data_IF_139885180073
#
_entry.id   IF_139885180073
#
_cell.length_a   1.000
_cell.length_b   1.000
_cell.length_c   1.000
_cell.angle_alpha   90.00
_cell.angle_beta   90.00
_cell.angle_gamma   90.00
#
_symmetry.space_group_name_H-M   'P 1'
#
loop_
_entity.id
_entity.type
_entity.pdbx_description
1 polymer ?
#
# COMPACT_ATOMS: atom_id res chain seq x y z
N UNK A 1 4.26 27.12 -12.23
CA UNK A 1 5.76 26.50 -11.25
C UNK A 1 4.35 25.26 -10.86
N UNK A 2 5.13 23.93 -11.41
CA UNK A 2 4.30 22.85 -10.72
C UNK A 2 4.85 21.98 -9.84
N UNK A 3 3.92 22.29 -8.25
CA UNK A 3 4.70 22.01 -7.11
C UNK A 3 4.89 20.18 -7.19
N UNK A 4 5.69 20.19 -7.32
CA UNK A 4 6.46 18.48 -7.15
C UNK A 4 5.60 18.73 -5.63
N UNK A 5 4.19 17.74 -5.81
CA UNK A 5 3.55 17.26 -4.58
C UNK A 5 4.87 16.15 -4.03
N UNK A 6 5.70 16.39 -3.72
CA UNK A 6 6.82 15.62 -3.10
C UNK A 6 5.52 14.16 -1.97
N UNK A 7 5.24 12.93 -2.23
CA UNK A 7 5.36 12.38 -1.26
C UNK A 7 4.92 12.65 0.51
N UNK A 8 3.89 12.95 1.16
CA UNK A 8 4.29 13.11 2.42
C UNK A 8 5.55 11.20 3.41
N UNK A 9 6.08 12.33 4.07
CA UNK A 9 6.97 11.11 4.75
C UNK A 9 6.40 9.77 4.93
N UNK A 10 4.96 9.96 5.85
CA UNK A 10 4.03 8.55 5.79
C UNK A 10 3.64 7.61 4.76
N UNK A 11 3.45 8.58 3.19
CA UNK A 11 3.09 8.15 2.37
C UNK A 11 4.15 6.82 1.67
N UNK A 12 5.69 8.27 1.81
CA UNK A 12 6.70 7.32 1.46
C UNK A 12 7.18 5.94 2.20
N UNK A 13 6.67 6.48 3.73
CA UNK A 13 7.00 4.94 4.07
C UNK A 13 6.33 3.90 4.25
N UNK A 14 5.10 4.28 4.08
CA UNK A 14 4.12 3.17 3.46
C UNK A 14 4.48 2.07 2.10
N UNK A 15 4.40 3.06 1.08
CA UNK A 15 5.60 2.86 -0.16
C UNK A 15 6.83 1.86 0.02
N UNK A 16 7.70 2.43 0.81
CA UNK A 16 9.01 1.41 1.29
C UNK A 16 8.24 -0.29 1.74
N UNK A 17 7.23 0.02 2.62
CA UNK A 17 7.09 -0.83 3.14
C UNK A 17 6.09 -2.01 2.23
N UNK A 18 5.27 -1.22 1.49
CA UNK A 18 4.69 -2.43 0.23
C UNK A 18 5.30 -2.93 -0.60
N UNK A 19 7.00 -2.03 -1.42
CA UNK A 19 7.57 -2.65 -2.40
C UNK A 19 8.95 -3.56 -1.64
N UNK A 20 9.22 -3.72 0.17
CA UNK A 20 9.59 -4.23 0.68
C UNK A 20 8.54 -5.83 0.88
N UNK A 21 7.24 -5.41 0.97
CA UNK A 21 6.79 -6.97 0.62
C UNK A 21 6.10 -7.63 -0.55
N UNK A 22 6.63 -6.72 -1.91
CA UNK A 22 6.65 -7.16 -2.88
C UNK A 22 5.53 -6.28 -3.84
N UNK A 23 4.91 -5.15 -3.49
CA UNK A 23 3.91 -4.50 -4.10
C UNK A 23 5.13 -3.48 -4.88
N UNK A 24 4.89 -3.35 -6.60
CA UNK A 24 5.34 -2.54 -7.40
C UNK A 24 4.29 -0.92 -7.71
N UNK A 25 4.65 -0.25 -7.80
CA UNK A 25 3.92 1.25 -8.01
C UNK A 25 4.51 2.02 -9.39
N UNK A 26 3.27 1.75 -10.92
CA UNK A 26 3.87 2.20 -12.12
C UNK A 26 2.78 3.18 -12.01
N UNK A 27 3.58 4.17 -12.80
CA UNK A 27 3.03 5.33 -13.71
C UNK A 27 2.38 4.97 -15.38
N UNK A 28 1.01 4.50 -15.45
CA UNK A 28 0.54 4.15 -16.33
C UNK A 28 0.89 4.95 -17.71
N UNK A 29 0.73 6.27 -17.46
CA UNK A 29 0.93 7.22 -18.79
C UNK A 29 1.18 8.64 -18.42
N UNK A 30 2.19 9.61 -19.05
CA UNK A 30 2.47 10.93 -18.57
C UNK A 30 1.00 11.75 -17.98
N UNK A 31 -0.28 11.30 -18.48
CA UNK A 31 -1.94 11.69 -18.50
C UNK A 31 -2.28 10.71 -17.78
N UNK A 32 -2.13 9.56 -17.30
CA UNK A 32 -2.98 8.98 -17.04
C UNK A 32 -3.49 8.20 -15.53
N UNK A 33 -2.37 8.94 -15.07
CA UNK A 33 -2.53 8.15 -13.48
C UNK A 33 -1.70 7.61 -12.89
N UNK A 34 -1.71 6.68 -11.82
CA UNK A 34 -1.07 5.53 -10.96
C UNK A 34 -1.75 4.47 -10.83
N UNK A 35 -0.70 3.23 -10.54
CA UNK A 35 -1.18 1.92 -10.46
C UNK A 35 -0.49 1.05 -9.24
N UNK A 36 -0.82 0.08 -8.80
CA UNK A 36 -0.01 -0.57 -8.07
C UNK A 36 -0.01 -1.96 -8.75
N UNK A 37 0.53 -2.98 -8.38
CA UNK A 37 0.80 -4.46 -8.45
C UNK A 37 1.18 -5.31 -7.99
N UNK A 38 0.85 -6.59 -7.55
CA UNK A 38 1.37 -7.79 -6.36
C UNK A 38 1.26 -8.73 -6.75
N UNK A 39 1.98 -9.54 -6.51
CA UNK A 39 2.00 -10.98 -7.02
C UNK A 39 0.80 -12.15 -7.21
N UNK A 40 -0.19 -11.89 -6.87
CA UNK A 40 -1.76 -12.07 -6.75
C UNK A 40 -2.58 -10.75 -6.98
N UNK A 41 -2.24 -9.66 -7.68
CA UNK A 41 -3.74 -8.87 -7.38
C UNK A 41 -3.01 -7.85 -8.14
N UNK A 42 -4.01 -6.28 -8.46
CA UNK A 42 -3.46 -5.33 -9.21
C UNK A 42 -4.81 -4.44 -8.77
N UNK A 43 -4.60 -3.61 -9.11
CA UNK A 43 -5.57 -1.94 -8.42
C UNK A 43 -6.71 -2.34 -9.88
N UNK A 44 -7.63 -2.09 -9.47
CA UNK A 44 -9.19 -2.24 -10.57
C UNK A 44 -9.16 -0.66 -10.74
N UNK A 45 -8.02 0.38 -10.11
CA UNK A 45 -8.58 1.96 -10.11
C UNK A 45 -7.22 2.20 -10.73
N UNK A 46 -7.47 3.01 -11.90
CA UNK A 46 -6.72 4.15 -12.22
C UNK A 46 -6.44 5.35 -11.38
N UNK A 47 -5.80 5.20 -10.44
CA UNK A 47 -5.77 6.20 -9.35
C UNK A 47 -5.18 7.24 -9.87
N UNK A 48 -5.74 9.11 -9.79
CA UNK A 48 -4.72 9.77 -10.57
C UNK A 48 -3.45 10.15 -9.56
N UNK A 49 -3.62 9.88 -8.45
CA UNK A 49 -1.88 10.14 -7.87
C UNK A 49 -1.51 9.16 -7.46
N UNK A 50 -0.41 9.20 -7.56
CA UNK A 50 0.89 8.47 -6.40
C UNK A 50 0.13 8.08 -5.03
N UNK A 51 0.22 8.86 -4.01
CA UNK A 51 -0.64 8.76 -2.54
C UNK A 51 -1.63 8.03 -3.11
N UNK A 52 -2.58 8.37 -3.74
CA UNK A 52 -4.00 7.05 -3.70
C UNK A 52 -4.07 5.90 -4.28
N UNK A 53 -2.90 5.17 -5.25
CA UNK A 53 -2.37 4.45 -5.58
C UNK A 53 -1.39 3.33 -3.97
N UNK A 54 -1.22 4.43 -3.22
CA UNK A 54 -0.37 3.74 -1.96
C UNK A 54 -1.13 3.78 -0.91
N UNK A 55 -2.29 4.58 -0.95
CA UNK A 55 -3.16 3.99 0.16
C UNK A 55 -4.20 2.94 -0.29
N UNK A 56 -4.36 3.20 -1.49
CA UNK A 56 -5.42 1.88 -2.31
C UNK A 56 -4.18 0.59 -1.78
N UNK A 57 -3.33 0.54 -2.24
CA UNK A 57 -2.03 -0.79 -1.54
C UNK A 57 -2.20 -0.92 -0.47
N UNK A 58 -1.99 -0.29 0.51
CA UNK A 58 -2.01 -0.12 1.91
C UNK A 58 -3.05 -0.78 2.42
N UNK A 59 -4.22 -0.14 2.23
CA UNK A 59 -5.46 -1.00 2.49
C UNK A 59 -5.27 -2.45 1.74
N UNK A 60 -5.23 -2.93 0.65
CA UNK A 60 -5.02 -4.41 0.24
C UNK A 60 -4.20 -5.24 0.89
N UNK A 61 -3.25 -5.01 1.58
CA UNK A 61 -1.61 -5.21 2.43
C UNK A 61 -2.47 -5.54 3.54
N UNK A 62 -3.49 -4.47 4.23
CA UNK A 62 -4.06 -4.87 5.27
C UNK A 62 -4.68 -5.84 5.68
N UNK A 63 -5.95 -5.90 4.17
CA UNK A 63 -6.90 -6.62 4.29
C UNK A 63 -6.33 -8.35 4.09
N UNK A 64 -5.49 -8.45 3.30
CA UNK A 64 -4.43 -9.47 3.15
C UNK A 64 -4.03 -10.19 4.53
N UNK A 65 -2.90 -9.49 5.35
CA UNK A 65 -2.80 -9.15 6.44
C UNK A 65 -3.78 -9.89 7.46
N UNK A 66 -5.17 -9.10 7.99
CA UNK A 66 -6.06 -9.92 8.41
C UNK A 66 -6.28 -10.62 7.90
N UNK A 67 -6.43 -11.60 6.83
CA UNK A 67 -6.92 -12.57 6.09
C UNK A 67 -5.72 -13.88 7.08
N UNK A 68 -4.25 -13.47 6.48
CA UNK A 68 -3.63 -14.23 6.65
C UNK A 68 -3.15 -14.47 8.12
N UNK A 69 -3.31 -13.41 9.04
CA UNK A 69 -2.78 -13.47 10.42
C UNK A 69 -4.62 -13.94 11.51
N UNK A 70 -5.31 -14.10 10.34
CA UNK A 70 -6.92 -14.48 11.18
C UNK A 70 -7.06 -13.24 12.77
N UNK A 71 -6.42 -11.82 11.67
CA UNK A 71 -7.04 -10.85 12.50
C UNK A 71 -8.27 -10.20 12.87
N UNK A 72 -9.41 -9.74 13.60
CA UNK A 72 -10.42 -9.13 13.13
C UNK A 72 -10.36 -7.84 12.77
N UNK A 73 -10.78 -7.31 11.49
CA UNK A 73 -11.36 -5.75 11.19
C UNK A 73 -11.32 -4.56 12.21
N UNK A 74 -12.26 -5.14 13.06
CA UNK A 74 -12.16 -4.35 14.50
C UNK A 74 -9.99 -4.24 15.35
N UNK A 75 -9.72 -5.25 15.67
CA UNK A 75 -8.59 -5.08 16.04
C UNK A 75 -7.43 -4.46 15.27
N UNK A 76 -7.42 -4.84 13.68
CA UNK A 76 -6.39 -3.51 12.45
C UNK A 76 -7.20 -2.25 12.68
N UNK A 77 -8.38 -2.01 12.72
CA UNK A 77 -8.79 -0.61 13.21
C UNK A 77 -7.73 0.38 13.86
N UNK A 78 -7.91 -0.86 15.26
CA UNK A 78 -7.42 -0.21 16.46
C UNK A 78 -5.97 -0.31 16.61
N UNK A 79 -5.62 -0.76 15.76
CA UNK A 79 -3.77 -0.95 15.42
C UNK A 79 -3.35 0.58 15.15
N UNK A 80 -2.35 0.44 15.45
CA UNK A 80 -1.75 2.20 15.11
C UNK A 80 -0.92 1.82 13.73
N UNK A 81 -0.50 2.85 12.97
CA UNK A 81 0.25 2.82 11.03
C UNK A 81 1.53 2.15 11.44
N UNK A 82 2.02 2.25 12.92
CA UNK A 82 2.92 1.42 12.82
C UNK A 82 3.00 0.12 12.96
N UNK A 83 2.01 -0.61 14.07
CA UNK A 83 2.00 -1.80 14.02
C UNK A 83 1.28 -2.52 12.93
N UNK A 84 0.26 -2.24 12.69
CA UNK A 84 -0.25 -2.60 11.05
C UNK A 84 0.87 -3.09 9.72
N UNK A 85 2.08 -1.39 10.41
CA UNK A 85 3.15 -2.14 9.35
C UNK A 85 4.34 -3.09 9.52
N UNK A 86 4.50 -3.21 10.76
CA UNK A 86 5.37 -4.17 11.43
C UNK A 86 4.30 -5.51 11.12
N UNK A 87 3.01 -5.81 10.81
CA UNK A 87 2.87 -7.16 10.79
C UNK A 87 2.17 -7.22 8.93
N UNK A 88 2.47 -6.19 8.32
CA UNK A 88 2.22 -6.19 7.15
C UNK A 88 3.12 -6.90 6.62
N UNK A 89 4.48 -6.63 7.24
CA UNK A 89 6.36 -6.89 7.00
C UNK A 89 6.07 -8.36 6.90
N UNK A 90 6.02 -8.72 8.27
CA UNK A 90 5.89 -9.86 8.92
C UNK A 90 4.90 -11.07 8.30
N UNK A 91 3.68 -10.57 7.94
CA UNK A 91 2.96 -11.54 7.12
C UNK A 91 2.90 -12.09 5.67
N UNK A 92 3.37 -11.13 4.99
CA UNK A 92 3.93 -11.33 3.57
C UNK A 92 5.41 -11.14 3.28
N UNK A 93 6.14 -10.95 4.54
CA UNK A 93 7.96 -11.20 3.68
C UNK A 93 8.03 -12.66 3.89
N UNK A 94 7.06 -13.49 5.15
CA UNK A 94 7.17 -14.73 5.09
C UNK A 94 6.40 -15.82 4.10
N UNK A 95 6.74 -15.41 2.80
CA UNK A 95 6.24 -16.32 2.28
C UNK A 95 7.22 -16.35 0.62
#
# INVERSE_FOLDING_TARGET
MFKNSALSSDLQSRKETLEAVGYSFESISKKSGWNWSHASDSSDGNVPTEGGVIQDAWRHAGERTQDILNIPPETWSRMGTREQKEMIEEAMAGK
#
